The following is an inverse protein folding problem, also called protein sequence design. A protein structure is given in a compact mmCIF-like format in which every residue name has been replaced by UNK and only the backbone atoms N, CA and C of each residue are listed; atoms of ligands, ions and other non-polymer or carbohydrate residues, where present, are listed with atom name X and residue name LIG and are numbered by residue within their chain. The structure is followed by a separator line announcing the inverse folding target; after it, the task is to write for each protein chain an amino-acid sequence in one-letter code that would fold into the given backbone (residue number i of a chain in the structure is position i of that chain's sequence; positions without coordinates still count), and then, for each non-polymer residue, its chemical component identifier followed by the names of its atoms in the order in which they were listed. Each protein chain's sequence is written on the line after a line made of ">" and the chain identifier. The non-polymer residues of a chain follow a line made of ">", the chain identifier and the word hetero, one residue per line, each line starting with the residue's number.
data_IF_164307527079
#
_entry.id   IF_164307527079
#
_cell.length_a   1.000
_cell.length_b   1.000
_cell.length_c   1.000
_cell.angle_alpha   90.00
_cell.angle_beta   90.00
_cell.angle_gamma   90.00
#
_symmetry.space_group_name_H-M   'P 1'
#
loop_
_entity.id
_entity.type
_entity.pdbx_description
1 polymer ?
#
# COMPACT_ATOMS: atom_id res chain seq x y z
N UNK A 1 40.02 -60.91 9.86
CA UNK A 1 38.63 -60.68 10.83
C UNK A 1 38.48 -59.63 11.09
N UNK A 2 37.29 -59.38 10.53
CA UNK A 2 37.09 -58.09 9.76
C UNK A 2 36.21 -57.13 11.20
N UNK A 3 36.76 -55.60 11.18
CA UNK A 3 36.00 -54.95 12.03
C UNK A 3 35.57 -53.76 11.42
N UNK A 4 34.27 -53.90 10.89
CA UNK A 4 32.97 -52.72 10.31
C UNK A 4 33.27 -51.67 10.79
N UNK A 5 33.94 -50.42 11.00
CA UNK A 5 33.59 -49.05 11.54
C UNK A 5 31.86 -48.68 10.99
N UNK A 6 30.61 -49.02 11.82
CA UNK A 6 29.29 -48.17 11.82
C UNK A 6 29.85 -46.97 11.88
N UNK A 7 29.55 -46.19 10.94
CA UNK A 7 29.49 -44.66 10.76
C UNK A 7 27.56 -44.37 11.43
N UNK A 8 28.10 -43.79 12.53
CA UNK A 8 26.57 -43.19 13.26
C UNK A 8 26.21 -41.93 12.19
N UNK A 9 25.03 -42.34 10.76
CA UNK A 9 24.45 -41.43 10.82
C UNK A 9 23.93 -40.70 11.99
N UNK A 10 24.40 -39.63 11.67
CA UNK A 10 23.22 -38.37 13.02
C UNK A 10 22.44 -38.01 11.93
N UNK A 11 20.55 -38.80 12.45
CA UNK A 11 19.47 -38.98 11.47
C UNK A 11 19.34 -36.94 12.35
N UNK A 12 19.33 -36.32 11.22
CA UNK A 12 18.74 -35.13 10.86
C UNK A 12 17.51 -34.85 11.82
N UNK A 13 17.36 -34.55 12.75
CA UNK A 13 16.14 -34.44 13.46
C UNK A 13 15.42 -33.28 12.44
N UNK A 14 14.19 -33.68 12.33
CA UNK A 14 12.99 -33.43 11.58
C UNK A 14 12.86 -32.18 12.44
N UNK A 15 12.74 -30.84 11.81
CA UNK A 15 12.50 -30.11 12.36
C UNK A 15 10.81 -29.55 12.50
N UNK A 16 10.63 -29.75 14.45
CA UNK A 16 9.43 -29.28 14.57
C UNK A 16 9.11 -27.88 13.95
N UNK A 17 7.77 -27.86 13.21
CA UNK A 17 7.45 -26.77 12.96
C UNK A 17 5.59 -26.15 13.38
N UNK A 18 5.52 -25.19 14.62
CA UNK A 18 4.75 -25.08 15.19
C UNK A 18 3.48 -24.30 14.06
N UNK A 19 2.50 -24.55 13.61
CA UNK A 19 1.32 -24.18 12.97
C UNK A 19 0.09 -23.44 13.45
N UNK A 20 -1.03 -22.55 13.19
CA UNK A 20 -1.81 -22.65 13.49
C UNK A 20 -2.79 -23.45 13.30
N UNK A 21 -4.00 -23.33 13.86
CA UNK A 21 -4.70 -24.72 13.46
C UNK A 21 -5.15 -24.58 12.19
N UNK A 22 -5.58 -25.40 11.50
CA UNK A 22 -6.10 -25.24 10.07
C UNK A 22 -7.35 -24.48 9.94
N UNK A 23 -7.39 -23.52 9.30
CA UNK A 23 -8.58 -22.94 8.86
C UNK A 23 -8.77 -22.60 7.80
N UNK A 24 -9.90 -23.79 7.45
CA UNK A 24 -10.09 -23.61 5.45
C UNK A 24 -10.69 -22.92 5.05
N UNK A 25 -10.47 -21.44 5.20
CA UNK A 25 -10.68 -20.48 4.18
C UNK A 25 -9.84 -19.48 3.36
N UNK A 26 -10.36 -20.80 2.22
CA UNK A 26 -9.90 -20.20 1.12
C UNK A 26 -10.37 -19.12 0.46
N UNK A 27 -9.91 -17.96 0.94
CA UNK A 27 -9.90 -17.08 -0.33
C UNK A 27 -11.38 -16.10 0.48
N UNK A 28 -11.66 -16.05 1.81
CA UNK A 28 -12.55 -14.84 2.40
C UNK A 28 -11.87 -14.34 2.94
N UNK A 29 -12.41 -13.29 3.63
CA UNK A 29 -11.79 -12.40 4.72
C UNK A 29 -12.44 -13.28 6.07
N UNK A 30 -11.63 -13.33 7.32
CA UNK A 30 -11.87 -13.63 8.25
C UNK A 30 -12.62 -12.35 8.90
N UNK A 31 -12.75 -11.45 8.50
CA UNK A 31 -13.82 -10.40 8.72
C UNK A 31 -15.03 -10.90 8.15
N UNK A 32 -15.21 -12.13 7.85
CA UNK A 32 -16.26 -12.90 6.97
C UNK A 32 -16.72 -13.85 8.23
N UNK A 33 -15.91 -14.13 8.74
CA UNK A 33 -15.96 -14.89 10.11
C UNK A 33 -15.18 -15.11 11.20
N UNK A 34 -15.85 -13.72 12.00
CA UNK A 34 -15.58 -13.23 13.21
C UNK A 34 -15.65 -14.53 14.17
N UNK A 35 -15.68 -15.45 13.99
CA UNK A 35 -16.05 -16.20 15.01
C UNK A 35 -14.84 -16.85 15.44
N UNK A 36 -13.91 -17.39 14.39
CA UNK A 36 -12.42 -17.56 14.69
C UNK A 36 -11.31 -16.49 15.05
N UNK A 37 -11.46 -15.73 14.53
CA UNK A 37 -10.38 -14.49 15.07
C UNK A 37 -9.82 -14.14 16.46
N UNK A 38 -11.02 -14.16 17.38
CA UNK A 38 -10.78 -14.70 19.06
C UNK A 38 -9.30 -16.15 19.30
N UNK A 39 -9.95 -16.89 18.59
CA UNK A 39 -9.02 -18.27 18.69
C UNK A 39 -7.77 -17.86 17.97
N UNK A 40 -8.07 -17.26 16.70
CA UNK A 40 -6.34 -16.57 16.18
C UNK A 40 -5.57 -16.28 17.13
N UNK A 41 -6.27 -14.92 17.98
CA UNK A 41 -5.20 -14.46 18.41
C UNK A 41 -4.70 -14.60 19.90
N UNK A 42 -5.77 -15.84 20.35
CA UNK A 42 -5.27 -16.32 21.92
C UNK A 42 -4.18 -17.73 21.27
N UNK A 43 -4.61 -18.13 19.83
CA UNK A 43 -3.23 -18.63 19.77
C UNK A 43 -1.99 -18.18 19.11
N UNK A 44 -1.67 -17.00 18.72
CA UNK A 44 -0.77 -16.04 18.46
C UNK A 44 0.22 -15.61 19.62
N UNK A 45 -0.90 -15.60 21.26
CA UNK A 45 -0.05 -15.03 22.46
C UNK A 45 0.13 -16.57 23.35
N UNK A 46 -0.53 -17.72 22.59
CA UNK A 46 0.55 -18.79 23.07
C UNK A 46 1.75 -19.38 22.46
N UNK A 47 1.87 -18.61 21.52
CA UNK A 47 2.65 -19.16 20.53
C UNK A 47 3.73 -17.87 19.87
N UNK A 48 4.14 -16.86 21.37
CA UNK A 48 5.04 -16.40 20.78
C UNK A 48 6.99 -16.59 20.51
N UNK A 49 7.34 -16.16 19.31
CA UNK A 49 8.58 -16.20 19.22
C UNK A 49 9.46 -16.35 20.40
N UNK A 50 9.30 -15.28 21.25
CA UNK A 50 10.36 -15.17 22.73
C UNK A 50 9.97 -16.57 23.94
N UNK A 51 8.74 -17.15 23.25
CA UNK A 51 8.69 -18.34 24.64
C UNK A 51 9.05 -20.09 23.88
N UNK A 52 9.47 -20.04 23.25
CA UNK A 52 10.29 -20.98 21.91
C UNK A 52 11.58 -20.75 21.85
N UNK A 53 12.60 -22.49 21.90
CA UNK A 53 13.56 -22.28 21.64
C UNK A 53 13.82 -23.63 20.63
N UNK A 54 15.03 -23.24 19.99
CA UNK A 54 15.26 -24.37 19.38
C UNK A 54 15.47 -25.63 19.86
N UNK A 55 16.06 -25.40 21.21
CA UNK A 55 16.43 -26.39 22.09
C UNK A 55 15.44 -27.12 22.72
N UNK A 56 14.20 -26.58 22.34
CA UNK A 56 12.72 -27.51 22.85
C UNK A 56 12.49 -27.69 21.83
N UNK A 57 12.62 -28.27 20.82
CA UNK A 57 12.76 -28.54 19.69
C UNK A 57 11.79 -28.22 18.41
N UNK A 58 11.42 -26.61 18.63
CA UNK A 58 10.88 -25.83 17.78
C UNK A 58 12.11 -25.40 16.95
N UNK A 59 11.36 -25.15 15.83
CA UNK A 59 12.18 -24.68 14.78
C UNK A 59 12.04 -23.19 14.52
N UNK A 60 10.56 -23.02 13.78
CA UNK A 60 9.65 -22.59 13.02
C UNK A 60 8.31 -22.15 13.47
N UNK A 61 7.96 -21.10 13.44
CA UNK A 61 6.43 -20.99 13.95
C UNK A 61 5.82 -20.43 12.78
N UNK A 62 4.45 -20.16 12.53
CA UNK A 62 4.05 -20.30 11.11
C UNK A 62 2.41 -19.91 11.32
N UNK A 63 2.38 -18.80 10.18
CA UNK A 63 1.46 -18.37 9.40
C UNK A 63 0.89 -18.64 8.14
N UNK A 64 -0.20 -19.12 7.42
CA UNK A 64 -0.35 -19.72 6.70
C UNK A 64 -2.24 -19.00 5.95
N UNK A 65 -2.08 -18.05 5.12
CA UNK A 65 -3.11 -18.31 4.60
C UNK A 65 -3.51 -18.58 3.79
N UNK A 66 -2.90 -19.23 2.66
CA UNK A 66 -3.68 -20.15 1.55
C UNK A 66 -2.56 -21.52 1.79
N UNK A 67 -3.31 -22.70 1.29
CA UNK A 67 -2.66 -24.07 0.77
C UNK A 67 -1.73 -23.81 0.48
N UNK A 68 -0.64 -23.98 0.56
CA UNK A 68 1.34 -24.29 -0.21
C UNK A 68 0.93 -25.78 -0.91
N UNK A 69 1.08 -26.09 -2.02
CA UNK A 69 1.41 -27.19 -2.27
C UNK A 69 2.89 -27.81 -2.67
N UNK A 70 3.26 -28.16 -0.84
CA UNK A 70 4.40 -28.07 -0.87
C UNK A 70 4.74 -29.47 -1.74
N UNK A 71 4.64 -30.64 -2.25
CA UNK A 71 4.90 -31.44 -2.81
C UNK A 71 4.94 -31.47 -4.13
N UNK A 72 4.28 -30.36 -4.56
CA UNK A 72 4.54 -29.99 -5.99
C UNK A 72 6.24 -29.22 -6.45
N UNK A 73 6.44 -28.09 -5.54
CA UNK A 73 7.43 -27.77 -5.23
C UNK A 73 8.98 -28.34 -5.08
N UNK A 74 8.72 -29.72 -4.17
CA UNK A 74 9.90 -30.31 -4.19
C UNK A 74 10.27 -30.94 -5.61
N UNK A 75 9.40 -31.21 -6.44
CA UNK A 75 9.83 -31.84 -7.69
C UNK A 75 10.85 -30.85 -8.63
N UNK A 76 10.23 -29.42 -8.63
CA UNK A 76 10.47 -28.41 -9.46
C UNK A 76 11.95 -27.99 -8.88
N UNK A 77 12.27 -27.93 -7.55
CA UNK A 77 13.75 -27.94 -7.03
C UNK A 77 14.46 -29.02 -7.46
N UNK A 78 14.29 -30.02 -7.42
CA UNK A 78 15.19 -31.18 -8.12
C UNK A 78 15.83 -30.82 -9.86
N UNK A 79 14.34 -30.37 -10.51
CA UNK A 79 14.37 -30.20 -12.13
C UNK A 79 15.42 -29.04 -12.10
N UNK A 80 15.12 -27.52 -11.26
CA UNK A 80 16.13 -26.07 -11.55
C UNK A 80 17.28 -26.63 -11.07
N UNK A 81 17.75 -27.45 -10.00
CA UNK A 81 19.12 -28.00 -9.64
C UNK A 81 19.66 -28.73 -10.85
N UNK A 82 19.49 -29.61 -11.25
CA UNK A 82 19.58 -30.29 -12.54
C UNK A 82 20.14 -29.10 -13.79
N UNK A 83 19.49 -28.38 -14.19
CA UNK A 83 19.47 -27.27 -15.48
C UNK A 83 20.39 -26.25 -14.60
N UNK A 84 20.39 -26.35 -13.85
CA UNK A 84 21.54 -25.27 -13.29
C UNK A 84 23.02 -25.81 -13.17
N UNK A 85 23.06 -27.10 -13.38
CA UNK A 85 24.73 -27.50 -13.10
C UNK A 85 25.13 -27.16 -14.68
N UNK A 86 24.56 -27.39 -15.68
CA UNK A 86 25.20 -26.88 -16.85
C UNK A 86 25.04 -25.31 -17.41
N UNK A 87 24.70 -24.67 -16.21
CA UNK A 87 24.93 -23.05 -16.99
C UNK A 87 26.37 -22.43 -16.26
N UNK A 88 26.63 -21.96 -17.51
CA UNK A 88 28.06 -21.30 -17.61
C UNK A 88 28.00 -19.89 -17.05
N UNK A 89 27.20 -19.23 -17.09
CA UNK A 89 27.01 -17.80 -16.58
C UNK A 89 25.85 -17.33 -16.07
N UNK A 90 26.07 -17.61 -14.55
CA UNK A 90 25.26 -17.16 -13.46
C UNK A 90 25.01 -15.58 -13.87
N UNK A 91 23.60 -15.09 -14.12
CA UNK A 91 23.23 -13.29 -13.82
C UNK A 91 22.29 -13.77 -13.04
N UNK A 92 21.50 -12.18 -12.73
CA UNK A 92 19.98 -12.42 -11.78
C UNK A 92 19.03 -12.46 -13.18
N UNK A 93 19.25 -12.14 -14.37
CA UNK A 93 18.99 -12.60 -15.44
C UNK A 93 18.46 -14.14 -16.02
N UNK A 94 19.40 -14.75 -15.58
CA UNK A 94 19.30 -16.44 -15.04
C UNK A 94 19.06 -17.26 -14.31
N UNK A 95 19.17 -16.48 -13.51
CA UNK A 95 18.16 -16.81 -12.00
C UNK A 95 16.51 -16.56 -12.20
N UNK A 96 16.09 -15.75 -12.81
CA UNK A 96 15.05 -15.13 -13.31
C UNK A 96 14.26 -16.22 -14.33
N UNK A 97 14.96 -16.46 -14.97
CA UNK A 97 14.37 -17.00 -16.33
C UNK A 97 14.10 -18.65 -16.03
N UNK A 98 15.24 -19.22 -14.43
CA UNK A 98 15.07 -20.23 -14.13
C UNK A 98 14.12 -20.67 -13.40
N UNK A 99 13.90 -19.04 -12.51
CA UNK A 99 12.23 -19.49 -11.68
C UNK A 99 11.09 -19.30 -12.33
N UNK A 100 11.37 -18.70 -13.71
CA UNK A 100 9.92 -18.83 -14.42
C UNK A 100 9.84 -20.15 -15.38
N UNK A 101 10.62 -20.52 -15.71
CA UNK A 101 10.86 -21.84 -16.00
C UNK A 101 10.26 -22.67 -15.64
N UNK A 102 10.54 -23.08 -14.17
CA UNK A 102 10.25 -24.03 -13.20
C UNK A 102 9.35 -24.16 -12.34
N UNK A 103 8.74 -22.41 -12.30
CA UNK A 103 7.47 -21.95 -11.58
C UNK A 103 8.07 -21.89 -9.86
N UNK A 104 9.29 -21.29 -9.70
CA UNK A 104 9.77 -21.36 -8.53
C UNK A 104 9.96 -19.89 -8.25
N UNK A 105 9.19 -19.15 -8.44
CA UNK A 105 8.67 -17.53 -8.02
C UNK A 105 8.46 -17.08 -6.82
N UNK A 106 8.45 -17.88 -5.51
CA UNK A 106 8.20 -17.51 -4.33
C UNK A 106 9.38 -16.87 -4.16
N UNK A 107 8.78 -15.51 -2.91
CA UNK A 107 10.05 -14.67 -2.57
C UNK A 107 10.10 -14.34 -0.92
N UNK A 108 10.30 -13.84 -0.53
CA UNK A 108 10.31 -13.34 1.19
C UNK A 108 10.86 -11.73 1.06
N UNK A 109 10.13 -11.20 1.82
CA UNK A 109 10.59 -10.17 3.04
C UNK A 109 11.15 -10.56 4.33
N UNK A 110 12.24 -10.41 4.36
CA UNK A 110 13.49 -10.75 5.61
C UNK A 110 13.27 -9.17 6.66
N UNK A 111 12.62 -9.59 8.15
CA UNK A 111 12.78 -8.49 9.32
C UNK A 111 13.52 -9.06 10.12
N UNK A 112 14.67 -8.63 10.55
CA UNK A 112 15.18 -9.16 12.13
C UNK A 112 14.89 -8.06 13.00
N UNK A 113 14.60 -8.92 14.28
CA UNK A 113 14.49 -8.54 15.50
C UNK A 113 15.42 -9.09 16.94
N UNK A 114 15.67 -8.76 17.62
CA UNK A 114 16.06 -8.68 19.10
C UNK A 114 14.83 -9.72 19.90
N UNK A 115 15.27 -10.92 20.16
CA UNK A 115 14.69 -11.64 21.31
C UNK A 115 13.74 -11.06 22.18
N UNK A 116 12.69 -11.62 22.76
CA UNK A 116 11.81 -11.14 23.50
C UNK A 116 10.44 -9.94 23.48
N UNK A 117 10.27 -9.19 23.76
CA UNK A 117 9.90 -8.70 23.47
C UNK A 117 9.22 -7.49 22.40
N UNK A 118 10.22 -7.14 21.43
CA UNK A 118 10.26 -6.92 20.49
C UNK A 118 9.80 -7.95 19.49
N UNK A 119 10.53 -9.05 19.14
CA UNK A 119 9.94 -9.69 18.39
C UNK A 119 8.82 -10.46 18.48
N UNK A 120 8.05 -10.02 19.61
CA UNK A 120 6.88 -10.68 19.61
C UNK A 120 5.81 -9.78 19.46
N UNK A 121 5.76 -8.53 19.57
CA UNK A 121 5.59 -7.39 18.99
C UNK A 121 5.43 -7.32 17.12
N UNK A 122 6.24 -7.22 16.95
CA UNK A 122 6.41 -7.48 15.22
C UNK A 122 5.97 -8.54 15.13
N UNK A 123 5.85 -10.05 15.32
CA UNK A 123 4.94 -10.53 14.86
C UNK A 123 3.83 -11.23 15.18
N UNK A 124 3.06 -10.10 16.56
CA UNK A 124 1.74 -9.89 16.43
C UNK A 124 1.31 -9.18 15.25
N UNK A 125 2.03 -8.18 15.06
CA UNK A 125 1.62 -7.20 14.13
C UNK A 125 1.72 -7.95 12.41
N UNK A 126 3.08 -8.38 12.62
CA UNK A 126 2.44 -9.64 10.99
C UNK A 126 1.93 -10.55 10.67
N UNK A 127 0.87 -10.98 11.94
CA UNK A 127 0.18 -12.37 11.94
C UNK A 127 -1.11 -11.67 12.07
N UNK A 128 -1.44 -11.10 12.44
CA UNK A 128 -2.47 -9.99 12.52
C UNK A 128 -2.79 -9.27 10.78
N UNK A 129 -1.89 -8.52 10.80
CA UNK A 129 -1.39 -7.92 9.12
C UNK A 129 -1.79 -8.90 8.13
N UNK A 130 -1.56 -10.15 8.03
CA UNK A 130 -1.27 -11.35 7.39
C UNK A 130 -3.22 -12.19 7.90
N UNK A 131 -3.82 -12.60 8.29
CA UNK A 131 -5.17 -13.12 9.08
C UNK A 131 -6.06 -11.98 8.59
N UNK A 132 -5.89 -10.93 9.02
CA UNK A 132 -6.99 -9.80 8.48
C UNK A 132 -6.60 -9.04 6.86
N UNK A 133 -5.69 -9.52 5.88
CA UNK A 133 -5.28 -9.38 5.06
C UNK A 133 -4.96 -8.41 4.68
N UNK A 134 -4.53 -7.22 5.61
CA UNK A 134 -3.54 -5.71 5.29
C UNK A 134 -2.01 -5.87 4.69
N UNK A 135 -1.82 -7.22 5.33
CA UNK A 135 -0.40 -7.51 4.20
C UNK A 135 -0.64 -8.47 3.75
N UNK A 136 -0.47 -8.29 2.04
CA UNK A 136 -0.59 -9.10 0.82
C UNK A 136 0.36 -10.54 1.28
N UNK A 137 0.97 -11.10 1.87
CA UNK A 137 1.66 -12.16 2.02
C UNK A 137 0.67 -13.59 1.90
N UNK A 138 1.15 -14.35 1.37
CA UNK A 138 0.57 -15.97 1.44
C UNK A 138 0.96 -17.08 2.76
N UNK A 139 1.96 -16.55 3.06
CA UNK A 139 2.36 -16.91 4.58
C UNK A 139 3.36 -16.32 5.41
N UNK A 140 3.62 -16.53 6.79
CA UNK A 140 4.73 -15.57 7.38
C UNK A 140 5.36 -17.04 8.11
N UNK A 141 6.67 -16.63 8.48
CA UNK A 141 7.82 -18.10 9.43
C UNK A 141 8.40 -16.59 10.50
N UNK A 142 8.32 -17.11 11.64
CA UNK A 142 9.18 -16.71 12.38
C UNK A 142 10.41 -17.65 13.20
N UNK A 143 11.85 -17.61 13.08
CA UNK A 143 12.74 -18.45 14.14
C UNK A 143 12.45 -18.56 15.05
N UNK A 144 12.29 -19.76 15.47
CA UNK A 144 12.72 -19.70 17.48
C UNK A 144 14.19 -20.30 17.91
N UNK A 145 14.89 -19.27 17.99
CA UNK A 145 16.04 -19.12 18.38
C UNK A 145 16.39 -18.32 19.43
N UNK A 146 17.50 -18.38 20.21
CA UNK A 146 18.02 -18.25 21.72
C UNK A 146 18.76 -16.71 21.00
N UNK A 147 19.31 -16.63 19.90
CA UNK A 147 19.70 -14.88 19.49
C UNK A 147 18.62 -14.17 18.40
N UNK A 148 19.00 -13.42 17.71
CA UNK A 148 18.82 -12.68 16.74
C UNK A 148 17.14 -13.24 15.89
N UNK A 149 15.66 -13.17 16.07
CA UNK A 149 15.44 -13.64 14.97
C UNK A 149 15.31 -13.20 13.99
N UNK A 150 14.61 -14.08 12.88
CA UNK A 150 13.89 -13.77 11.89
C UNK A 150 12.96 -13.58 11.20
N UNK A 151 12.00 -12.72 11.18
CA UNK A 151 10.69 -13.04 10.25
C UNK A 151 10.65 -13.09 9.10
N UNK A 152 10.36 -14.19 8.50
CA UNK A 152 10.29 -14.06 6.91
C UNK A 152 8.58 -13.76 6.17
N UNK A 153 8.52 -13.10 5.65
CA UNK A 153 6.82 -12.79 4.95
C UNK A 153 6.98 -13.48 3.18
N UNK A 154 6.11 -13.68 3.18
CA UNK A 154 5.99 -14.29 1.48
C UNK A 154 5.01 -13.91 0.42
N UNK A 155 5.28 -13.74 -0.80
CA UNK A 155 4.57 -13.58 -1.50
C UNK A 155 4.77 -14.76 -2.66
N UNK A 156 3.85 -15.08 -3.42
CA UNK A 156 3.95 -16.10 -4.33
C UNK A 156 4.35 -16.13 -5.74
N UNK A 157 5.09 -14.17 -5.99
CA UNK A 157 5.95 -14.55 -7.40
C UNK A 157 6.42 -13.13 -7.11
N UNK A 158 8.42 -13.42 -7.05
CA UNK A 158 9.23 -12.12 -7.15
C UNK A 158 9.01 -11.34 -8.55
N UNK A 159 8.93 -12.24 -9.54
CA UNK A 159 9.00 -11.58 -10.86
C UNK A 159 7.57 -10.55 -11.03
N UNK A 160 6.65 -10.11 -10.41
CA UNK A 160 6.11 -9.39 -10.07
C UNK A 160 6.40 -8.71 -9.10
N UNK A 161 7.16 -7.46 -9.34
CA UNK A 161 8.10 -6.14 -8.97
C UNK A 161 6.65 -5.64 -8.47
N UNK A 162 5.20 -5.49 -8.43
CA UNK A 162 4.28 -4.74 -7.91
C UNK A 162 3.43 -5.40 -6.63
N UNK A 163 4.13 -6.83 -6.62
CA UNK A 163 3.28 -7.29 -5.48
C UNK A 163 4.28 -7.50 -4.72
N UNK A 164 5.99 -7.54 -4.96
CA UNK A 164 6.62 -7.64 -3.87
C UNK A 164 6.89 -6.23 -2.97
N UNK A 165 6.88 -5.13 -4.11
CA UNK A 165 6.60 -4.07 -3.50
C UNK A 165 5.27 -3.50 -2.31
N UNK A 166 4.04 -4.13 -3.08
CA UNK A 166 2.67 -4.32 -2.11
C UNK A 166 2.74 -4.83 -1.42
N UNK A 167 3.47 -6.31 -0.83
CA UNK A 167 4.23 -6.71 0.27
C UNK A 167 4.51 -6.13 1.72
N UNK A 168 5.98 -5.04 0.93
CA UNK A 168 6.51 -4.53 1.63
C UNK A 168 5.62 -3.65 2.51
N UNK A 169 4.68 -2.46 1.27
CA UNK A 169 3.77 -1.88 2.11
C UNK A 169 2.75 -2.24 2.92
N UNK A 170 2.29 -3.32 2.70
CA UNK A 170 1.74 -4.21 3.69
C UNK A 170 2.63 -4.00 5.54
N UNK A 171 3.68 -4.37 5.12
CA UNK A 171 4.43 -4.64 6.71
C UNK A 171 4.85 -3.54 7.35
N UNK A 172 4.98 -2.37 6.06
CA UNK A 172 5.14 -0.92 6.22
C UNK A 172 4.04 -0.14 6.95
N UNK A 173 2.79 -0.50 6.45
CA UNK A 173 1.01 0.06 7.67
C UNK A 173 0.95 -0.63 8.68
N UNK A 174 1.34 -2.03 8.87
CA UNK A 174 1.30 -2.28 10.33
C UNK A 174 2.46 -1.54 11.45
N UNK A 175 3.11 -0.47 11.04
CA UNK A 175 3.91 -0.25 12.07
C UNK A 175 5.41 -0.45 11.96
N UNK A 176 5.58 -1.41 11.34
CA UNK A 176 7.13 -1.87 11.41
C UNK A 176 8.17 -0.77 10.47
N UNK A 177 9.24 -0.89 10.91
CA UNK A 177 10.17 0.55 10.71
C UNK A 177 11.21 -0.14 10.28
N UNK A 178 11.61 -1.41 11.31
CA UNK A 178 13.10 -2.41 10.97
C UNK A 178 13.31 -2.20 9.26
N UNK A 179 15.03 -2.20 9.21
CA UNK A 179 15.11 -2.69 7.85
C UNK A 179 14.71 -3.78 7.52
N UNK A 180 14.22 -3.99 6.12
CA UNK A 180 13.50 -5.47 5.28
C UNK A 180 14.94 -6.06 4.08
N UNK A 181 15.02 -7.23 4.13
CA UNK A 181 16.18 -7.70 3.03
C UNK A 181 15.02 -8.28 2.30
N UNK A 182 14.77 -8.47 0.83
CA UNK A 182 14.21 -9.19 0.27
C UNK A 182 14.87 -10.24 -0.29
N UNK A 183 14.17 -11.30 -0.51
CA UNK A 183 15.44 -12.74 -1.05
C UNK A 183 14.44 -13.35 -2.14
N UNK A 184 14.81 -13.69 -3.11
CA UNK A 184 13.92 -14.80 -4.06
C UNK A 184 14.20 -16.69 -3.52
N UNK A 185 13.58 -17.26 -3.27
CA UNK A 185 13.44 -18.32 -3.11
C UNK A 185 14.67 -19.11 -3.94
N UNK A 186 14.25 -19.21 -4.92
CA UNK A 186 15.25 -20.20 -6.00
C UNK A 186 16.82 -19.33 -5.56
N UNK A 187 17.20 -18.58 -4.99
CA UNK A 187 18.74 -18.12 -4.38
C UNK A 187 18.98 -19.20 -3.24
N UNK A 188 18.02 -19.30 -2.48
CA UNK A 188 18.12 -20.61 -1.37
C UNK A 188 18.04 -22.10 -2.00
N UNK A 189 17.22 -22.39 -2.87
CA UNK A 189 17.32 -23.86 -3.99
C UNK A 189 18.97 -24.23 -4.17
N UNK A 190 19.10 -22.99 -5.10
CA UNK A 190 20.72 -23.15 -6.10
C UNK A 190 22.05 -23.05 -5.04
N UNK A 191 21.77 -23.02 -3.78
CA UNK A 191 22.72 -22.93 -2.72
C UNK A 191 23.70 -22.11 -2.76
N UNK A 192 22.52 -20.70 -2.92
CA UNK A 192 23.37 -19.21 -3.31
C UNK A 192 23.19 -18.70 -1.83
N UNK A 193 23.32 -19.06 -0.84
CA UNK A 193 23.95 -17.76 0.55
C UNK A 193 25.00 -17.12 0.41
N UNK A 194 25.22 -16.05 1.20
CA UNK A 194 26.34 -15.13 1.10
C UNK A 194 27.42 -15.79 0.92
N UNK A 195 28.23 -15.31 -0.03
CA UNK A 195 29.54 -15.56 -0.79
C UNK A 195 29.69 -16.55 -1.68
N UNK A 196 28.79 -16.17 -2.09
CA UNK A 196 28.63 -17.32 -3.64
C UNK A 196 29.70 -17.18 -4.83
N UNK A 197 30.39 -18.32 -5.27
CA UNK A 197 31.32 -18.01 -6.60
C UNK A 197 31.26 -17.27 -7.35
N UNK A 198 30.22 -16.47 -7.63
CA UNK A 198 29.17 -15.37 -8.94
C UNK A 198 29.46 -14.29 -8.41
N UNK A 199 29.65 -14.13 -7.13
CA UNK A 199 29.85 -12.38 -6.87
C UNK A 199 27.55 -11.83 -7.03
N UNK A 200 27.21 -12.69 -7.08
CA UNK A 200 25.15 -12.35 -6.92
C UNK A 200 24.82 -12.05 -5.39
N UNK A 201 24.49 -10.88 -5.22
CA UNK A 201 23.83 -10.58 -3.93
C UNK A 201 22.81 -10.96 -4.07
N UNK A 202 22.54 -11.94 -2.94
CA UNK A 202 21.35 -12.87 -2.79
C UNK A 202 20.14 -11.83 -1.91
N UNK A 203 20.45 -10.76 -2.45
CA UNK A 203 19.39 -9.68 -1.94
C UNK A 203 18.78 -9.29 -2.79
N UNK A 204 17.81 -8.82 -3.31
CA UNK A 204 17.48 -8.36 -4.67
C UNK A 204 16.46 -7.21 -4.24
N UNK A 205 16.10 -6.42 -3.16
CA UNK A 205 15.75 -5.58 -2.48
C UNK A 205 15.97 -4.90 -1.40
N UNK A 206 16.35 -4.11 -1.20
CA UNK A 206 16.65 -3.52 -0.11
C UNK A 206 15.57 -2.40 0.25
N UNK A 207 15.03 -2.44 2.21
CA UNK A 207 14.16 -1.12 2.13
C UNK A 207 14.93 -1.04 3.66
N UNK A 208 15.73 0.23 3.69
CA UNK A 208 16.50 0.63 4.84
C UNK A 208 15.76 2.04 5.60
N UNK A 209 14.44 1.73 5.34
CA UNK A 209 14.23 3.02 5.96
C UNK A 209 14.48 3.56 7.18
N UNK A 210 15.38 3.80 7.93
CA UNK A 210 15.66 4.10 9.00
C UNK A 210 14.66 5.60 8.79
N UNK A 211 13.37 5.71 9.38
CA UNK A 211 13.05 6.80 9.91
C UNK A 211 13.30 7.04 10.94
N UNK A 212 13.94 8.36 10.69
CA UNK A 212 14.63 9.65 11.37
C UNK A 212 13.63 9.49 13.07
N UNK A 213 13.96 9.05 13.79
CA UNK A 213 12.80 9.33 15.23
C UNK A 213 13.02 10.65 15.61
N UNK A 214 13.51 11.58 14.90
CA UNK A 214 12.83 13.06 15.48
C UNK A 214 12.08 13.69 15.22
N UNK A 215 10.92 13.96 15.76
CA UNK A 215 9.19 14.27 15.40
C UNK A 215 8.77 13.41 15.50
N UNK A 216 7.69 13.66 16.56
CA UNK A 216 5.81 12.69 16.72
C UNK A 216 5.63 11.31 16.95
N UNK A 217 5.41 11.51 17.96
CA UNK A 217 4.77 10.22 18.29
C UNK A 217 2.98 10.43 17.59
N UNK A 218 3.18 9.75 17.08
CA UNK A 218 1.60 9.15 16.94
C UNK A 218 1.88 8.19 15.87
N UNK A 219 1.39 6.74 15.88
CA UNK A 219 1.11 5.49 14.90
C UNK A 219 0.55 5.80 14.72
N UNK A 220 0.23 6.15 13.29
CA UNK A 220 -0.62 6.12 12.16
C UNK A 220 -1.21 4.82 11.42
N UNK A 221 -1.97 4.36 11.84
CA UNK A 221 -2.75 2.96 11.34
C UNK A 221 -3.78 3.49 10.29
N UNK A 222 -4.34 2.01 8.65
CA UNK A 222 -4.49 2.10 7.95
C UNK A 222 -5.35 1.40 7.91
N UNK A 223 -6.47 1.65 8.02
CA UNK A 223 -7.32 0.45 8.36
C UNK A 223 -7.94 -0.05 7.11
N UNK A 224 -7.86 1.12 6.20
CA UNK A 224 -8.43 0.82 4.69
C UNK A 224 -7.30 -0.38 3.99
N UNK A 225 -6.15 -0.05 4.33
CA UNK A 225 -5.51 -0.92 3.39
C UNK A 225 -5.22 -2.37 3.98
N UNK A 226 -6.46 -2.27 5.11
CA UNK A 226 -6.19 -3.54 5.34
C UNK A 226 -7.84 -4.38 4.61
N UNK A 227 -8.46 -3.58 4.63
CA UNK A 227 -9.82 -4.40 4.38
C UNK A 227 -9.66 -4.46 3.00
N UNK A 228 -8.81 -3.56 2.21
CA UNK A 228 -8.93 -3.74 0.56
C UNK A 228 -8.49 -4.97 0.12
N UNK A 229 -7.46 -5.97 1.41
CA UNK A 229 -7.03 -7.09 0.51
C UNK A 229 -6.86 -8.60 0.89
N UNK A 230 -8.35 -8.48 1.36
CA UNK A 230 -9.26 -10.05 1.13
C UNK A 230 -9.65 -9.57 -0.29
N UNK A 231 -9.69 -11.33 -0.26
CA UNK A 231 -10.21 -11.16 -1.68
C UNK A 231 -11.21 -11.13 -2.20
N UNK A 232 -12.32 -10.66 -1.15
CA UNK A 232 -13.70 -9.85 -1.39
C UNK A 232 -12.90 -8.77 -1.84
N UNK A 233 -12.56 -7.71 -1.57
CA UNK A 233 -12.15 -6.37 -2.13
C UNK A 233 -10.58 -6.13 -2.38
N UNK A 234 -10.65 -5.51 -3.62
CA UNK A 234 -9.60 -5.63 -4.66
C UNK A 234 -8.67 -3.82 -4.28
N UNK A 235 -7.67 -3.75 -3.76
CA UNK A 235 -7.39 -2.44 -3.73
C UNK A 235 -7.21 -1.71 -4.60
N UNK A 236 -7.48 -0.26 -4.96
CA UNK A 236 -7.26 0.37 -6.10
C UNK A 236 -6.25 -0.04 -7.49
N UNK A 237 -5.09 -0.35 -6.72
CA UNK A 237 -3.84 -0.70 -7.93
C UNK A 237 -4.32 -1.96 -8.32
N UNK A 238 -5.12 -2.93 -8.15
CA UNK A 238 -5.86 -4.09 -8.46
C UNK A 238 -6.82 -3.86 -9.50
N UNK A 239 -7.45 -2.78 -9.02
CA UNK A 239 -8.73 -2.21 -10.27
C UNK A 239 -8.27 -2.84 -11.65
N UNK A 240 -8.20 -3.85 -12.14
CA UNK A 240 -8.09 -3.80 -13.38
C UNK A 240 -9.26 -3.31 -14.78
N UNK A 241 -9.36 -3.61 -16.15
CA UNK A 241 -9.90 -2.93 -16.92
C UNK A 241 -11.53 -2.79 -16.79
N UNK A 242 -11.72 -1.40 -17.91
CA UNK A 242 -13.28 -0.93 -17.40
C UNK A 242 -14.09 -2.23 -17.66
N UNK A 243 -15.13 -2.11 -16.85
CA UNK A 243 -15.91 -2.89 -16.35
C UNK A 243 -17.06 -2.43 -16.63
N UNK A 244 -18.49 -2.33 -17.06
CA UNK A 244 -19.88 -1.93 -17.19
C UNK A 244 -20.08 -2.23 -15.65
N UNK A 245 -20.00 -3.60 -15.44
CA UNK A 245 -20.58 -3.99 -13.72
C UNK A 245 -19.39 -4.81 -12.96
N UNK A 246 -19.00 -3.71 -12.40
CA UNK A 246 -18.31 -4.07 -10.85
C UNK A 246 -19.25 -5.45 -10.27
N UNK A 247 -18.66 -6.50 -10.31
CA UNK A 247 -19.08 -8.01 -9.90
C UNK A 247 -18.51 -7.92 -8.11
N UNK A 248 -17.39 -7.24 -7.81
CA UNK A 248 -16.92 -6.94 -6.89
C UNK A 248 -17.02 -6.02 -5.77
N UNK A 249 -17.46 -6.48 -4.32
CA UNK A 249 -17.22 -5.26 -3.55
C UNK A 249 -16.05 -4.08 -3.80
N UNK A 250 -15.94 -2.95 -3.46
CA UNK A 250 -14.34 -2.13 -3.07
C UNK A 250 -14.82 -1.15 -1.79
N UNK A 251 -14.09 -1.50 -0.68
CA UNK A 251 -13.79 -0.66 0.24
C UNK A 251 -12.88 0.56 0.40
N UNK A 252 -13.91 1.64 0.51
CA UNK A 252 -12.96 2.74 0.61
C UNK A 252 -12.91 4.02 1.41
N UNK A 253 -11.64 4.59 1.45
CA UNK A 253 -12.37 5.68 2.67
C UNK A 253 -12.20 7.19 1.66
N UNK A 254 -13.72 7.92 1.85
CA UNK A 254 -13.27 9.25 1.14
C UNK A 254 -12.46 10.47 1.84
N UNK A 255 -11.49 10.62 0.94
CA UNK A 255 -10.34 11.82 1.56
C UNK A 255 -11.13 13.11 1.33
N UNK A 256 -12.19 13.60 -0.65
CA UNK A 256 -12.97 14.83 -0.34
C UNK A 256 -13.78 14.43 -1.07
N UNK A 257 -14.92 14.87 -1.44
CA UNK A 257 -16.00 15.37 -1.86
C UNK A 257 -16.49 17.39 -1.99
N UNK A 258 -16.58 17.04 -3.38
CA UNK A 258 -16.59 18.05 -3.87
C UNK A 258 -18.32 18.81 -3.77
N UNK A 259 -18.22 20.25 -3.91
CA UNK A 259 -19.79 21.22 -4.26
C UNK A 259 -20.12 20.17 -5.51
N UNK A 260 -21.86 19.96 -4.99
CA UNK A 260 -22.85 19.98 -6.36
C UNK A 260 -22.53 21.00 -7.29
N UNK A 261 -21.57 20.79 -8.27
CA UNK A 261 -21.73 21.02 -9.67
C UNK A 261 -22.72 21.07 -10.65
N UNK A 262 -22.90 22.07 -11.39
CA UNK A 262 -24.50 21.95 -12.45
C UNK A 262 -23.27 22.09 -14.12
N UNK A 263 -23.75 20.72 -14.59
CA UNK A 263 -22.85 20.79 -15.81
C UNK A 263 -24.04 20.68 -16.95
N UNK A 264 -23.73 20.55 -18.08
CA UNK A 264 -24.40 20.90 -19.49
C UNK A 264 -25.59 22.00 -19.76
N UNK A 265 -26.07 21.88 -20.41
CA UNK A 265 -26.70 23.21 -21.26
C UNK A 265 -28.06 23.26 -20.78
N UNK A 266 -28.66 22.32 -20.28
CA UNK A 266 -29.82 22.34 -19.70
C UNK A 266 -29.79 22.50 -17.75
N UNK A 267 -28.33 22.75 -17.58
CA UNK A 267 -28.92 23.14 -16.33
C UNK A 267 -29.19 22.61 -15.02
N UNK A 268 -29.90 20.94 -15.28
CA UNK A 268 -30.61 20.10 -14.62
C UNK A 268 -29.70 18.89 -13.98
N UNK A 269 -28.66 18.94 -14.96
CA UNK A 269 -27.54 17.77 -14.60
C UNK A 269 -26.45 18.30 -13.54
N UNK A 270 -26.37 17.11 -12.58
CA UNK A 270 -25.19 17.78 -11.18
C UNK A 270 -24.07 16.58 -11.67
N UNK A 271 -23.29 16.72 -10.74
CA UNK A 271 -22.14 16.42 -10.74
C UNK A 271 -21.76 16.12 -9.10
N UNK A 272 -20.83 15.06 -8.90
CA UNK A 272 -20.09 15.21 -7.46
C UNK A 272 -18.78 14.84 -7.57
N UNK A 273 -17.68 15.48 -7.72
CA UNK A 273 -16.25 14.68 -7.43
C UNK A 273 -15.88 13.95 -6.37
N UNK A 274 -15.28 12.54 -5.83
CA UNK A 274 -15.03 12.33 -4.83
C UNK A 274 -13.49 12.05 -4.82
N UNK A 275 -12.86 11.76 -4.02
CA UNK A 275 -11.15 11.46 -4.29
C UNK A 275 -11.22 10.35 -2.98
N UNK A 276 -10.93 9.03 -3.28
CA UNK A 276 -11.51 7.44 -2.94
C UNK A 276 -9.90 7.61 -2.23
N UNK A 277 -9.25 6.89 -1.19
CA UNK A 277 -8.34 6.31 -0.89
C UNK A 277 -8.33 5.10 -0.25
N UNK A 278 -7.76 4.05 -0.70
CA UNK A 278 -7.28 3.07 0.54
C UNK A 278 -5.75 2.60 1.33
N UNK A 279 -5.66 3.90 1.73
CA UNK A 279 -4.85 3.98 2.81
C UNK A 279 -3.45 4.18 1.56
N UNK A 280 -2.97 3.84 0.81
CA UNK A 280 -1.86 3.42 -0.21
C UNK A 280 -2.16 4.22 -1.25
N UNK A 281 -2.94 4.68 -2.01
CA UNK A 281 -3.65 5.52 -2.91
C UNK A 281 -4.62 6.14 -2.87
N UNK A 282 -4.84 6.84 -3.67
CA UNK A 282 -5.72 7.82 -3.97
C UNK A 282 -6.37 7.65 -5.51
N UNK A 283 -7.72 7.28 -5.71
CA UNK A 283 -8.52 7.50 -7.06
C UNK A 283 -10.03 8.27 -7.18
N UNK A 284 -9.79 8.54 -8.27
CA UNK A 284 -10.77 10.07 -8.39
C UNK A 284 -12.32 8.85 -8.95
N UNK A 285 -13.36 9.16 -8.07
CA UNK A 285 -14.33 8.84 -7.62
C UNK A 285 -15.28 10.21 -8.62
N UNK A 286 -16.30 10.01 -9.00
CA UNK A 286 -17.50 10.83 -9.95
C UNK A 286 -19.09 9.63 -9.41
N UNK A 287 -19.89 11.06 -9.30
CA UNK A 287 -21.06 10.48 -9.58
C UNK A 287 -22.03 11.82 -10.30
N UNK A 288 -23.02 11.58 -11.07
CA UNK A 288 -23.85 12.01 -11.94
C UNK A 288 -24.98 11.66 -11.85
N UNK A 289 -26.32 13.13 -11.85
CA UNK A 289 -27.43 13.27 -11.94
C UNK A 289 -28.01 12.47 -10.78
N UNK A 290 -29.11 11.97 -10.73
CA UNK A 290 -29.54 10.83 -9.69
C UNK A 290 -28.25 10.65 -8.65
N UNK A 291 -27.02 9.84 -9.21
CA UNK A 291 -26.42 9.33 -7.90
C UNK A 291 -25.62 10.42 -7.63
N UNK A 292 -25.57 11.69 -7.65
CA UNK A 292 -24.83 12.53 -7.02
C UNK A 292 -25.88 13.17 -6.03
N UNK A 293 -27.40 13.08 -6.18
CA UNK A 293 -27.93 13.38 -5.18
C UNK A 293 -28.05 12.60 -4.28
N UNK A 294 -28.39 11.39 -4.65
CA UNK A 294 -28.37 10.08 -3.72
C UNK A 294 -26.90 10.06 -2.61
N UNK A 295 -25.42 10.53 -3.27
CA UNK A 295 -24.57 9.95 -2.07
C UNK A 295 -23.69 11.69 -1.68
N UNK A 296 -24.47 12.70 -2.39
CA UNK A 296 -23.56 13.92 -1.43
C UNK A 296 -23.96 13.99 0.09
N UNK A 297 -25.35 13.59 0.34
CA UNK A 297 -25.33 13.61 1.95
C UNK A 297 -24.94 11.98 2.62
N UNK A 298 -24.68 11.40 1.94
CA UNK A 298 -24.32 10.01 2.38
C UNK A 298 -22.99 9.09 2.65
N UNK A 299 -21.89 10.01 1.85
CA UNK A 299 -20.69 10.12 2.19
C UNK A 299 -20.06 11.00 3.05
N UNK A 300 -19.50 10.68 3.55
CA UNK A 300 -18.67 11.96 4.72
C UNK A 300 -17.12 11.62 4.94
N UNK A 301 -16.56 12.99 4.90
CA UNK A 301 -14.91 12.97 4.54
C UNK A 301 -14.59 12.11 5.97
N UNK A 302 -13.48 11.27 5.80
CA UNK A 302 -12.74 10.48 6.88
C UNK A 302 -13.90 9.54 7.12
N UNK A 303 -14.48 9.05 6.34
CA UNK A 303 -15.58 7.39 6.83
C UNK A 303 -14.58 6.69 5.43
N UNK A 304 -15.00 5.51 5.93
CA UNK A 304 -14.60 4.13 5.08
C UNK A 304 -15.89 3.75 5.04
N UNK A 305 -16.39 3.54 3.26
CA UNK A 305 -17.33 2.17 3.08
C UNK A 305 -17.14 1.76 1.87
N UNK A 306 -17.97 0.24 2.18
CA UNK A 306 -18.08 -0.29 1.04
C UNK A 306 -18.97 -0.61 0.18
N UNK A 307 -18.55 -0.17 -1.28
CA UNK A 307 -19.68 0.10 -2.69
C UNK A 307 -19.62 -0.83 -3.55
N UNK A 308 -20.69 -1.23 -3.96
CA UNK A 308 -21.13 -2.78 -4.53
C UNK A 308 -22.11 -1.57 -6.03
N UNK A 309 -22.02 -2.89 -7.14
CA UNK A 309 -22.91 -2.38 -8.58
C UNK A 309 -21.80 -0.39 -8.63
N UNK A 310 -20.79 -0.51 -8.59
CA UNK A 310 -19.83 0.83 -8.86
C UNK A 310 -19.66 0.64 -10.65
N UNK A 311 -19.57 1.72 -11.22
CA UNK A 311 -18.65 1.34 -12.72
C UNK A 311 -17.17 1.82 -12.55
N UNK A 312 -16.37 1.17 -13.17
CA UNK A 312 -14.76 1.41 -13.36
C UNK A 312 -14.51 1.93 -14.81
N UNK A 313 -13.86 3.10 -15.09
CA UNK A 313 -13.64 3.69 -16.05
C UNK A 313 -12.40 4.07 -16.34
N UNK A 314 -12.17 4.02 -17.91
CA UNK A 314 -10.76 4.81 -18.08
C UNK A 314 -11.15 6.25 -17.46
N UNK A 315 -9.88 6.98 -16.59
CA UNK A 315 -9.79 8.25 -16.02
C UNK A 315 -9.55 9.05 -17.35
N UNK A 316 -10.32 10.07 -17.79
CA UNK A 316 -10.17 11.35 -18.49
C UNK A 316 -8.76 12.31 -18.67
N UNK A 317 -8.19 12.26 -16.83
CA UNK A 317 -7.30 13.07 -16.41
C UNK A 317 -6.50 12.36 -15.67
N UNK A 318 -5.00 12.30 -15.82
CA UNK A 318 -4.05 11.77 -14.78
C UNK A 318 -4.29 12.05 -13.71
N UNK A 319 -5.03 11.97 -12.45
CA UNK A 319 -5.69 11.90 -11.36
C UNK A 319 -4.26 10.95 -10.51
N UNK A 320 -3.22 11.51 -9.98
CA UNK A 320 -2.14 10.34 -8.91
C UNK A 320 -2.10 9.41 -9.59
N UNK A 321 -1.66 8.89 -10.40
CA UNK A 321 -0.69 7.84 -11.07
C UNK A 321 -1.84 6.84 -11.46
N UNK A 322 -3.20 7.33 -11.16
CA UNK A 322 -4.25 6.01 -11.28
C UNK A 322 -4.78 5.86 -12.72
N UNK A 323 -4.69 4.74 -13.80
CA UNK A 323 -5.55 4.97 -14.85
C UNK A 323 -6.88 4.57 -14.77
N UNK A 324 -7.45 4.41 -14.12
CA UNK A 324 -8.93 4.60 -13.79
C UNK A 324 -10.14 5.57 -12.93
N UNK A 325 -11.09 5.54 -13.30
CA UNK A 325 -11.99 6.59 -12.02
C UNK A 325 -13.04 5.57 -11.53
N UNK A 326 -13.88 5.40 -10.28
CA UNK A 326 -14.81 4.97 -10.01
C UNK A 326 -15.99 5.76 -10.19
N UNK A 327 -16.65 5.13 -10.69
CA UNK A 327 -18.44 6.14 -11.40
C UNK A 327 -19.25 5.32 -10.20
N UNK A 328 -19.82 6.09 -9.26
CA UNK A 328 -20.95 5.69 -8.51
C UNK A 328 -22.16 6.02 -9.31
N UNK A 329 -23.04 4.85 -9.69
CA UNK A 329 -24.36 5.24 -10.48
C UNK A 329 -25.28 5.18 -9.19
N UNK A 330 -26.87 5.22 -9.92
CA UNK A 330 -27.87 5.00 -8.91
C UNK A 330 -28.23 3.87 -8.05
N UNK A 331 -27.80 2.69 -8.66
CA UNK A 331 -28.28 1.58 -8.38
C UNK A 331 -26.28 0.88 -7.43
N UNK A 332 -25.53 1.71 -7.38
CA UNK A 332 -24.53 1.81 -6.93
C UNK A 332 -25.03 1.34 -4.85
N UNK A 333 -24.48 0.66 -4.55
CA UNK A 333 -24.72 0.10 -2.73
C UNK A 333 -23.85 0.63 -1.93
N UNK A 334 -23.91 1.83 -0.96
CA UNK A 334 -22.86 1.87 -0.08
C UNK A 334 -23.13 1.00 1.29
N UNK A 335 -22.35 0.58 2.28
CA UNK A 335 -22.31 0.24 3.74
C UNK A 335 -21.20 0.71 4.74
N UNK A 336 -21.47 1.63 5.13
CA UNK A 336 -20.13 2.40 6.35
C UNK A 336 -19.95 1.50 6.78
N UNK A 337 -18.51 1.24 6.90
CA UNK A 337 -17.48 0.31 8.08
C UNK A 337 -17.66 1.46 9.20
N UNK A 338 -18.20 1.13 10.38
CA UNK A 338 -18.10 1.81 11.82
C UNK A 338 -16.54 1.62 12.60
N UNK A 339 -15.63 0.78 12.19
CA UNK A 339 -14.65 0.10 13.14
C UNK A 339 -13.31 0.78 11.94
N UNK A 340 -12.33 1.44 12.88
CA UNK A 340 -11.15 2.01 11.55
C UNK A 340 -11.51 3.54 10.62
N UNK A 341 -11.60 4.59 11.85
CA UNK A 341 -11.07 5.76 10.98
C UNK A 341 -9.60 5.57 10.42
N UNK A 342 -9.66 5.51 9.31
CA UNK A 342 -8.28 5.78 8.56
C UNK A 342 -8.00 7.34 8.68
N UNK A 343 -7.26 7.40 9.52
CA UNK A 343 -6.72 8.84 9.21
C UNK A 343 -6.39 8.98 8.05
N UNK A 344 -6.44 10.02 7.74
CA UNK A 344 -6.20 10.56 5.71
C UNK A 344 -4.82 10.78 6.18
N UNK A 345 -4.05 9.85 5.58
CA UNK A 345 -2.39 10.01 5.39
C UNK A 345 -2.27 11.53 5.61
N UNK A 346 -1.20 11.59 6.61
CA UNK A 346 -0.41 12.96 6.76
C UNK A 346 0.44 13.21 5.38
N UNK A 347 0.40 13.37 4.00
CA UNK A 347 0.73 13.77 2.97
C UNK A 347 1.99 14.36 3.31
N UNK A 348 3.06 13.61 3.10
CA UNK A 348 4.21 14.92 3.09
C UNK A 348 4.44 16.23 2.44
N UNK A 349 4.43 17.30 2.45
CA UNK A 349 4.09 18.11 1.62
C UNK A 349 4.88 18.56 0.69
N UNK A 350 4.96 18.56 -0.78
CA UNK A 350 5.91 18.76 -1.85
C UNK A 350 6.56 20.09 -2.03
N UNK A 351 7.79 20.25 -1.86
CA UNK A 351 8.45 21.89 -2.44
C UNK A 351 8.15 22.15 -3.92
N UNK A 352 8.27 23.44 -3.97
CA UNK A 352 7.80 24.35 -4.85
C UNK A 352 9.11 23.53 -6.10
N UNK A 353 10.33 23.34 -5.70
CA UNK A 353 10.89 23.12 -6.29
C UNK A 353 11.18 21.65 -7.25
N UNK A 354 10.11 21.00 -6.31
CA UNK A 354 9.46 19.04 -7.05
C UNK A 354 8.49 19.27 -8.28
N UNK A 355 8.00 20.45 -8.12
CA UNK A 355 6.78 20.43 -9.12
C UNK A 355 7.76 20.97 -10.58
N UNK A 356 7.95 20.32 -11.61
CA UNK A 356 8.49 20.29 -12.91
C UNK A 356 7.42 19.63 -13.59
N UNK A 357 7.94 20.16 -15.30
CA UNK A 357 6.99 19.49 -16.39
C UNK A 357 6.54 18.61 -16.43
N UNK A 358 6.94 17.11 -15.67
CA UNK A 358 6.92 16.00 -15.23
C UNK A 358 5.25 15.96 -14.14
N UNK A 359 4.89 17.06 -14.01
CA UNK A 359 3.72 16.92 -13.05
C UNK A 359 2.36 17.91 -13.96
N UNK A 360 2.77 18.19 -14.82
CA UNK A 360 1.80 18.96 -16.11
C UNK A 360 0.60 17.87 -16.49
N UNK A 361 -0.43 18.96 -15.46
CA UNK A 361 -1.92 17.98 -15.26
C UNK A 361 -2.05 16.81 -14.29
N UNK A 362 -1.29 17.21 -13.70
CA UNK A 362 -1.30 16.28 -12.16
C UNK A 362 -1.81 17.09 -11.29
N UNK A 363 -2.34 15.96 -9.93
CA UNK A 363 -2.96 17.02 -8.35
C UNK A 363 -1.46 16.99 -7.38
N UNK A 364 -1.34 18.09 -7.32
CA UNK A 364 -0.34 17.92 -6.09
C UNK A 364 -1.54 17.92 -5.05
N UNK A 365 -1.20 16.89 -4.17
CA UNK A 365 -1.79 16.74 -3.31
C UNK A 365 -1.71 17.57 -1.59
N UNK A 366 -0.43 18.17 -1.42
CA UNK A 366 -0.40 19.18 -0.44
C UNK A 366 0.88 19.88 -0.72
N UNK A 367 0.78 21.46 -0.45
CA UNK A 367 1.70 22.50 -0.63
C UNK A 367 2.15 23.44 0.80
N UNK A 368 3.15 23.10 1.48
CA UNK A 368 3.07 24.31 2.56
C UNK A 368 3.81 25.57 1.91
N UNK A 369 3.33 26.52 2.14
CA UNK A 369 3.80 27.88 1.46
C UNK A 369 3.62 28.50 2.15
N UNK A 370 4.19 30.31 1.94
CA UNK A 370 3.75 31.27 2.23
C UNK A 370 3.34 32.00 0.65
N UNK A 371 1.83 32.80 1.29
CA UNK A 371 1.30 34.00 0.40
C UNK A 371 2.53 35.06 0.18
N UNK A 372 2.79 35.11 -0.82
CA UNK A 372 4.07 36.88 -0.86
C UNK A 372 3.20 37.46 -1.50
N UNK A 373 2.52 37.60 -2.70
CA UNK A 373 1.29 38.36 -3.08
C UNK A 373 0.05 38.19 -3.56
N UNK A 374 -0.99 38.87 -3.99
CA UNK A 374 -1.91 38.64 -4.43
C UNK A 374 -2.70 39.48 -5.61
N UNK A 375 -2.69 39.19 -6.85
CA UNK A 375 -2.85 39.86 -7.65
C UNK A 375 -4.37 40.31 -7.30
N UNK A 376 -4.53 41.54 -8.90
CA UNK A 376 -5.89 41.85 -9.36
C UNK A 376 -7.01 40.59 -8.93
N UNK A 377 -8.48 40.90 -8.77
CA UNK A 377 -9.56 40.06 -8.81
C UNK A 377 -9.76 40.22 -10.58
N UNK A 378 -9.96 39.56 -11.57
CA UNK A 378 -10.33 39.90 -12.57
C UNK A 378 -11.33 38.99 -12.54
N UNK A 379 -12.39 39.01 -13.63
CA UNK A 379 -13.71 38.50 -13.57
C UNK A 379 -13.92 38.11 -15.30
N UNK A 380 -13.24 37.55 -15.58
CA UNK A 380 -13.25 36.42 -17.51
C UNK A 380 -15.07 35.90 -17.48
N UNK A 381 -15.93 36.61 -18.05
CA UNK A 381 -17.12 36.41 -17.94
C UNK A 381 -17.68 35.80 -16.43
N UNK A 382 -18.44 34.65 -16.72
CA UNK A 382 -18.89 33.38 -15.19
C UNK A 382 -18.12 33.49 -14.14
N UNK A 383 -16.21 33.29 -14.56
CA UNK A 383 -15.69 33.13 -13.65
C UNK A 383 -14.51 33.88 -12.70
N UNK A 384 -14.53 33.91 -11.47
CA UNK A 384 -13.39 34.68 -11.04
C UNK A 384 -11.56 34.20 -11.16
N UNK A 385 -11.06 34.90 -11.74
CA UNK A 385 -9.52 34.55 -11.96
C UNK A 385 -9.16 35.52 -10.74
N UNK A 386 -8.17 35.17 -9.86
CA UNK A 386 -7.00 35.75 -9.07
C UNK A 386 -5.82 34.99 -9.63
N UNK A 387 -4.57 35.77 -9.00
CA UNK A 387 -3.28 35.98 -9.49
C UNK A 387 -2.60 35.69 -8.13
N UNK A 388 -2.02 34.39 -7.67
CA UNK A 388 -1.32 34.29 -6.19
C UNK A 388 -0.31 33.93 -6.13
N UNK A 389 1.01 34.31 -5.77
CA UNK A 389 2.49 34.11 -5.41
C UNK A 389 2.28 33.53 -4.45
N UNK A 390 3.52 32.51 -4.19
CA UNK A 390 4.02 31.67 -3.13
C UNK A 390 4.99 31.55 -3.28
N UNK A 391 5.22 31.07 -1.80
CA UNK A 391 7.00 30.80 -1.63
C UNK A 391 7.20 29.85 -0.83
N UNK A 392 8.29 29.06 -0.68
CA UNK A 392 8.75 28.03 0.06
C UNK A 392 10.13 28.19 0.30
N UNK A 393 10.63 27.72 1.25
CA UNK A 393 12.09 27.19 1.11
C UNK A 393 13.02 27.08 0.20
N UNK A 394 12.42 26.74 -1.04
CA UNK A 394 13.05 26.24 -2.33
C UNK A 394 12.79 26.82 -3.42
N UNK A 395 12.20 27.86 -3.02
CA UNK A 395 11.48 28.94 -4.34
C UNK A 395 10.08 29.74 -4.78
N UNK A 396 10.17 30.24 -5.11
CA UNK A 396 8.59 31.22 -6.00
C UNK A 396 7.43 30.23 -7.17
N UNK A 397 6.62 30.38 -6.90
CA UNK A 397 5.77 30.49 -7.80
C UNK A 397 4.33 31.00 -8.05
N UNK A 398 3.64 31.34 -9.06
CA UNK A 398 2.37 31.78 -9.59
C UNK A 398 1.35 30.93 -9.60
N UNK A 399 0.54 31.03 -8.92
CA UNK A 399 -0.78 30.36 -8.84
C UNK A 399 -2.10 31.36 -9.59
N UNK A 400 -2.35 30.33 -10.81
CA UNK A 400 -3.81 30.71 -11.23
C UNK A 400 -5.11 30.26 -10.74
N UNK A 401 -5.69 31.17 -9.54
CA UNK A 401 -6.94 30.86 -9.04
C UNK A 401 -8.48 30.98 -9.64
N UNK A 402 -9.28 30.08 -10.12
CA UNK A 402 -10.43 29.83 -11.03
C UNK A 402 -11.28 29.72 -9.40
N UNK A 403 -12.04 30.47 -9.64
CA UNK A 403 -13.81 29.96 -8.67
C UNK A 403 -15.13 30.70 -9.55
N UNK A 404 -16.24 30.06 -8.92
CA UNK A 404 -17.53 30.56 -9.52
C UNK A 404 -17.83 31.12 -8.37
N UNK A 405 -17.30 31.86 -7.13
CA UNK A 405 -17.55 32.70 -6.71
C UNK A 405 -16.68 33.74 -6.20
N UNK A 406 -16.64 35.08 -5.67
CA UNK A 406 -15.03 35.63 -5.44
C UNK A 406 -14.35 35.49 -4.24
N UNK A 407 -13.37 35.09 -4.96
CA UNK A 407 -12.26 34.77 -4.23
C UNK A 407 -11.74 35.49 -3.27
N UNK A 408 -11.95 35.82 -1.96
CA UNK A 408 -11.61 36.64 -1.11
C UNK A 408 -10.40 36.16 -0.04
N UNK A 409 -9.39 36.81 0.13
CA UNK A 409 -8.26 36.75 0.68
C UNK A 409 -8.00 37.66 2.19
N UNK A 410 -8.92 37.69 2.58
CA UNK A 410 -8.49 38.68 3.82
C UNK A 410 -7.88 38.33 4.63
N UNK A 411 -6.40 39.37 4.93
CA UNK A 411 -5.50 38.83 5.74
C UNK A 411 -4.64 37.45 5.85
N UNK A 412 -4.53 36.93 4.71
CA UNK A 412 -3.58 36.01 4.50
C UNK A 412 -1.82 36.11 3.83
N UNK A 413 -1.83 37.56 3.31
CA UNK A 413 -0.30 37.70 2.66
C UNK A 413 0.77 38.02 3.88
N UNK A 414 1.66 37.06 3.51
CA UNK A 414 2.60 36.96 4.59
C UNK A 414 2.57 35.96 5.13
N UNK A 415 1.42 35.17 5.55
CA UNK A 415 1.30 33.66 6.51
C UNK A 415 1.62 32.48 5.16
N UNK A 416 2.28 31.58 6.43
CA UNK A 416 2.00 30.07 5.84
C UNK A 416 1.15 29.56 5.63
N UNK A 417 0.79 29.39 5.02
CA UNK A 417 -0.74 28.44 4.68
C UNK A 417 -0.44 26.86 3.71
N UNK A 418 -1.38 26.31 4.21
CA UNK A 418 -1.13 24.61 3.66
C UNK A 418 -2.38 25.23 2.64
N UNK A 419 -2.21 24.75 0.88
CA UNK A 419 -2.86 24.67 -0.01
C UNK A 419 -2.57 22.83 -0.75
N UNK A 420 -4.00 22.34 -0.56
CA UNK A 420 -4.27 20.92 -0.56
C UNK A 420 -4.92 20.62 -1.80
N UNK A 421 -4.77 19.95 -2.93
CA UNK A 421 -5.63 19.64 -4.16
C UNK A 421 -5.21 20.41 -5.04
N UNK A 422 -4.11 20.79 -5.38
CA UNK A 422 -4.13 22.03 -6.55
C UNK A 422 -3.57 21.16 -7.77
N UNK A 423 -4.45 21.49 -8.90
CA UNK A 423 -3.68 21.02 -10.36
C UNK A 423 -2.85 21.49 -10.85
N UNK A 424 -1.80 21.06 -11.64
CA UNK A 424 -0.36 21.59 -11.70
C UNK A 424 -0.65 21.39 -13.69
N UNK A 425 -0.76 22.82 -13.83
CA UNK A 425 -1.03 23.28 -15.38
C UNK A 425 0.49 24.07 -15.71
N UNK A 426 1.00 23.36 -16.94
CA UNK A 426 1.75 24.64 -17.75
C UNK A 426 1.33 24.94 -18.62
N UNK A 427 1.81 26.13 -18.80
CA UNK A 427 1.67 27.35 -20.35
C UNK A 427 2.46 28.45 -20.44
N UNK A 428 2.83 28.18 -21.91
CA UNK A 428 4.18 28.94 -22.00
C UNK A 428 4.91 29.23 -20.75
N UNK A 429 5.67 28.00 -20.83
CA UNK A 429 7.23 27.72 -19.74
C UNK A 429 6.93 28.73 -18.31
N UNK A 430 5.67 28.52 -17.77
CA UNK A 430 5.26 29.33 -16.16
C UNK A 430 4.42 27.87 -15.88
N UNK A 431 4.70 27.75 -14.89
CA UNK A 431 3.89 26.68 -13.88
C UNK A 431 2.78 27.18 -13.12
N UNK A 432 1.52 26.70 -14.01
CA UNK A 432 0.37 27.79 -12.74
C UNK A 432 -0.44 26.49 -12.16
N UNK A 433 -0.22 26.45 -10.63
CA UNK A 433 -1.63 25.97 -9.80
C UNK A 433 -2.76 26.43 -10.34
N UNK A 434 -3.84 25.53 -10.65
CA UNK A 434 -5.19 25.83 -10.69
C UNK A 434 -5.95 25.22 -9.58
N UNK A 435 -6.54 25.88 -8.84
CA UNK A 435 -7.11 25.88 -7.94
C UNK A 435 -8.39 25.46 -8.41
N UNK A 436 -9.27 23.95 -7.93
CA UNK A 436 -10.41 23.38 -8.53
C UNK A 436 -11.48 23.78 -7.23
N UNK A 437 -12.64 23.81 -7.72
CA UNK A 437 -13.63 23.62 -6.36
C UNK A 437 -13.24 22.97 -4.87
N UNK A 438 -12.20 21.47 -5.30
CA UNK A 438 -12.26 20.73 -4.03
C UNK A 438 -10.67 21.29 -3.09
N UNK A 439 -10.00 22.12 -3.91
CA UNK A 439 -9.20 22.91 -3.41
C UNK A 439 -9.12 23.71 -1.94
N UNK A 440 -8.69 23.17 -1.06
CA UNK A 440 -8.52 23.84 0.80
C UNK A 440 -7.30 24.61 1.27
N UNK A 441 -7.09 25.81 1.56
CA UNK A 441 -6.11 26.31 2.00
C UNK A 441 -6.74 26.35 3.51
N UNK A 442 -5.65 26.14 3.83
CA UNK A 442 -5.51 26.06 5.81
C UNK A 442 -4.41 27.02 6.21
N UNK A 443 -5.27 27.99 6.69
CA UNK A 443 -3.84 28.69 7.37
C UNK A 443 -2.94 27.98 8.53
N UNK A 444 -1.87 27.86 8.63
CA UNK A 444 -1.28 27.49 9.90
C UNK A 444 -0.98 28.56 10.78
N UNK A 445 -2.04 27.54 12.03
CA UNK A 445 -1.28 28.50 13.55
C UNK A 445 0.07 28.36 13.55
N UNK A 446 0.39 29.78 14.45
CA UNK A 446 1.66 29.78 14.26
C UNK A 446 2.13 28.84 15.82
N UNK A 447 2.91 27.84 15.65
CA UNK A 447 3.26 26.97 16.55
C UNK A 447 4.12 27.87 17.64
#
# INVERSE_FOLDING_TARGET
>A
MDGKRVGNEIAKSSATRITQPKYEIVGESIEECLEDYPVFKKWVEENLPSHHRKSQGVNWISIVRRKDNYLQETKRIHSVKSAFKGTNIVTTKTLKTLAEKFSLTKGKWMLFGETGNIIDRLWRAIADGIIRGTIPAVSAIVSATDDDHVICIYNNNFLNVANTFALRDGIRNVGIQNSLKYKPDIYKHLGKADQNKWGIDPILHRDESLFDLSFDEEASRSAVAGITLTRTYSPILSLSEPSEKSHYPITLGIKAISAVIRYGNDHDDIRISIVFHDGNTIMRGVAFGDAARKFKNKLKVGHTYTFRNHKIEVSDKYYDNTKYKIQLRENTTIKRIKSGYAEVPKVKGKKILEINESYKNLLVSTLKVRIDKIGELLKPAKNFLRDVFISDETGEMRVLMWSYKKIEFPHIVGDNVILRYMTVKFEDQHCFLHKSDNTRIVRCQAQ
#
